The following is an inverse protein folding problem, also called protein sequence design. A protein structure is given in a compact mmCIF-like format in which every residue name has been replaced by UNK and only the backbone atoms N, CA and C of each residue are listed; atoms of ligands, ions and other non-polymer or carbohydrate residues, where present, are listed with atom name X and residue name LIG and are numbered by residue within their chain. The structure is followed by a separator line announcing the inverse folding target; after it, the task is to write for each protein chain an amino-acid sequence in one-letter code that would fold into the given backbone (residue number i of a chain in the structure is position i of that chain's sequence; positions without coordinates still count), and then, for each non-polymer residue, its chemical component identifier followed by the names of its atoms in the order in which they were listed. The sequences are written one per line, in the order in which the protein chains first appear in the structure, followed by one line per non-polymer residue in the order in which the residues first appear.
data_IF_015315548826
#
_entry.id   IF_015315548826
#
_cell.length_a   1.000
_cell.length_b   1.000
_cell.length_c   1.000
_cell.angle_alpha   90.00
_cell.angle_beta   90.00
_cell.angle_gamma   90.00
#
_symmetry.space_group_name_H-M   'P 1'
#
loop_
_entity.id
_entity.type
_entity.pdbx_description
1 polymer ?
#
# COMPACT_ATOMS: atom_id res chain seq x y z
N UNK A 1 -19.32 -10.92 13.22
CA UNK A 1 -18.61 -11.83 12.23
C UNK A 1 -17.46 -11.12 11.23
N UNK A 2 -16.64 -11.51 10.35
CA UNK A 2 -15.65 -11.17 9.55
C UNK A 2 -15.85 -9.80 8.77
N UNK A 3 -17.38 -10.18 8.29
CA UNK A 3 -18.00 -9.36 7.58
C UNK A 3 -18.11 -8.14 8.32
N UNK A 4 -18.63 -8.28 9.54
CA UNK A 4 -18.81 -6.89 10.60
C UNK A 4 -17.51 -5.83 10.98
N UNK A 5 -16.57 -6.36 10.55
CA UNK A 5 -15.02 -5.88 10.47
C UNK A 5 -14.64 -5.54 9.56
N UNK A 6 -14.86 -5.97 7.81
CA UNK A 6 -14.47 -5.44 6.74
C UNK A 6 -15.65 -3.96 6.80
N UNK A 7 -16.61 -4.39 7.06
CA UNK A 7 -17.77 -3.00 7.51
C UNK A 7 -17.49 -1.94 8.11
N UNK A 8 -16.16 -1.63 8.84
CA UNK A 8 -15.67 -0.78 9.33
C UNK A 8 -14.06 -0.31 8.98
N UNK A 9 -13.79 -0.89 7.90
CA UNK A 9 -12.10 -0.28 7.72
C UNK A 9 -12.75 0.50 6.47
N UNK A 10 -12.19 1.70 6.82
CA UNK A 10 -12.99 3.02 5.42
C UNK A 10 -11.58 2.85 4.37
N UNK A 11 -12.23 2.40 3.33
CA UNK A 11 -11.33 2.43 2.02
C UNK A 11 -11.11 3.76 1.66
N UNK A 12 -9.77 3.96 1.04
CA UNK A 12 -9.15 5.13 0.44
C UNK A 12 -8.25 4.95 -0.54
N UNK A 13 -8.96 4.88 -1.86
CA UNK A 13 -8.72 5.24 -2.70
C UNK A 13 -7.35 6.02 -3.17
N UNK A 14 -6.97 5.60 -4.28
CA UNK A 14 -5.50 6.81 -5.06
C UNK A 14 -5.79 7.99 -5.06
N UNK A 15 -7.28 8.34 -5.27
CA UNK A 15 -7.65 9.63 -5.99
C UNK A 15 -8.25 10.02 -4.60
N UNK A 16 -8.49 9.72 -3.65
CA UNK A 16 -8.82 10.07 -2.35
C UNK A 16 -7.53 10.39 -1.28
N UNK A 17 -6.84 9.92 -1.42
CA UNK A 17 -5.17 10.73 -0.46
C UNK A 17 -4.55 11.28 -1.41
N UNK A 18 -4.71 11.49 -2.71
CA UNK A 18 -4.15 12.30 -3.54
C UNK A 18 -2.80 11.78 -4.38
N UNK A 19 -2.92 10.49 -4.51
CA UNK A 19 -1.63 10.00 -4.91
C UNK A 19 -0.80 10.86 -6.38
N UNK A 20 0.48 10.41 -6.74
CA UNK A 20 1.17 10.46 -7.52
C UNK A 20 1.02 9.29 -8.80
N UNK A 21 1.08 9.48 -9.68
CA UNK A 21 0.99 8.38 -10.90
C UNK A 21 2.19 7.59 -10.93
N UNK A 22 2.46 6.56 -11.07
CA UNK A 22 3.19 5.54 -11.06
C UNK A 22 4.09 5.81 -12.15
N UNK A 23 5.07 5.92 -12.24
CA UNK A 23 6.24 5.72 -13.08
C UNK A 23 6.29 5.08 -14.55
N UNK A 24 5.64 3.85 -13.86
CA UNK A 24 5.36 2.47 -14.83
C UNK A 24 4.76 1.42 -14.39
N UNK A 25 4.18 0.43 -15.02
CA UNK A 25 2.87 -0.15 -14.42
C UNK A 25 3.48 -1.68 -15.12
N UNK A 26 4.08 -2.61 -14.30
CA UNK A 26 4.42 -4.37 -14.24
C UNK A 26 2.69 -4.70 -13.69
N UNK A 27 2.21 -5.50 -14.53
CA UNK A 27 0.85 -5.75 -13.98
C UNK A 27 1.71 -7.46 -13.26
N UNK A 28 0.64 -8.32 -12.43
CA UNK A 28 0.66 -9.60 -12.10
C UNK A 28 0.31 -10.93 -12.84
N UNK A 29 1.27 -11.54 -13.26
CA UNK A 29 1.43 -12.41 -14.02
C UNK A 29 0.90 -14.06 -12.96
N UNK A 30 0.56 -14.13 -11.93
CA UNK A 30 -0.03 -15.68 -11.47
C UNK A 30 -1.09 -14.70 -10.49
N UNK A 31 -2.06 -15.77 -10.76
CA UNK A 31 -3.20 -15.14 -9.90
C UNK A 31 -4.34 -16.75 -9.27
N UNK A 32 -4.78 -16.88 -8.36
CA UNK A 32 -4.42 -15.85 -7.07
C UNK A 32 -3.60 -15.35 -5.88
N UNK A 33 -3.33 -14.57 -5.29
CA UNK A 33 -2.28 -14.80 -4.29
C UNK A 33 -2.32 -15.80 -3.53
N UNK A 34 -0.73 -16.23 -3.24
CA UNK A 34 -0.59 -17.37 -2.27
C UNK A 34 0.12 -17.10 -1.31
N UNK A 35 0.32 -15.94 -0.84
CA UNK A 35 0.83 -15.37 0.28
C UNK A 35 0.31 -14.20 0.83
N UNK A 36 0.36 -13.65 2.33
CA UNK A 36 0.19 -12.63 2.27
C UNK A 36 1.02 -12.16 3.00
N UNK A 37 1.89 -10.77 2.59
CA UNK A 37 3.09 -10.40 3.99
C UNK A 37 2.44 -8.86 4.41
N UNK A 38 2.77 -8.91 5.96
CA UNK A 38 2.67 -7.51 6.66
C UNK A 38 3.73 -7.27 6.94
N UNK A 39 4.02 -5.54 6.53
CA UNK A 39 5.30 -5.01 6.76
C UNK A 39 5.19 -4.16 8.26
N UNK A 40 6.07 -3.43 8.90
CA UNK A 40 5.29 -1.81 9.63
C UNK A 40 6.19 -0.80 8.71
N UNK A 41 6.20 0.33 8.61
CA UNK A 41 6.62 1.30 8.22
C UNK A 41 8.22 1.59 8.67
N UNK A 42 8.56 1.02 10.05
CA UNK A 42 9.58 1.75 10.98
C UNK A 42 9.78 3.45 10.54
N UNK A 43 10.14 4.23 9.67
CA UNK A 43 9.17 5.48 9.78
C UNK A 43 8.51 5.61 8.40
N UNK A 44 7.83 6.44 8.25
CA UNK A 44 7.56 7.73 10.02
C UNK A 44 6.90 7.42 11.43
N UNK A 45 6.82 8.37 12.26
CA UNK A 45 5.85 7.63 12.93
C UNK A 45 4.58 7.29 12.58
N UNK A 46 3.43 6.69 13.94
CA UNK A 46 2.37 6.39 13.92
C UNK A 46 1.42 7.22 13.45
N UNK A 47 0.00 7.26 12.59
CA UNK A 47 -0.83 8.18 12.41
C UNK A 47 -2.08 8.07 12.81
N UNK A 48 -2.63 9.09 13.51
CA UNK A 48 -4.10 8.63 14.26
C UNK A 48 -5.41 9.42 13.41
N UNK A 49 -5.04 10.37 12.45
CA UNK A 49 -6.35 11.20 12.09
C UNK A 49 -6.32 11.25 10.45
N UNK A 50 -7.17 11.45 10.00
CA UNK A 50 -7.52 11.23 8.49
C UNK A 50 -6.12 12.11 8.24
N UNK A 51 -5.74 13.27 8.76
CA UNK A 51 -4.47 14.10 7.65
C UNK A 51 -3.73 13.93 7.81
N UNK A 52 -2.93 13.34 9.12
CA UNK A 52 -1.82 12.68 9.22
C UNK A 52 -1.90 11.50 8.34
N UNK A 53 -2.48 10.65 8.25
CA UNK A 53 -1.94 9.23 7.71
C UNK A 53 -2.18 9.92 6.30
N UNK A 54 -2.93 10.56 5.68
CA UNK A 54 -2.69 10.92 3.85
C UNK A 54 -1.67 11.75 3.94
N UNK A 55 -1.01 12.40 4.68
CA UNK A 55 0.43 12.78 5.08
C UNK A 55 0.97 11.81 4.99
N UNK A 56 0.99 10.54 5.52
CA UNK A 56 2.08 9.32 5.99
C UNK A 56 1.96 8.59 4.84
N UNK A 57 0.73 8.82 3.85
CA UNK A 57 0.88 7.09 3.03
C UNK A 57 1.87 7.77 1.35
N UNK A 58 1.64 9.37 1.25
CA UNK A 58 2.13 10.40 0.64
C UNK A 58 3.65 10.53 0.67
N UNK A 59 4.26 10.61 1.99
CA UNK A 59 5.72 10.36 2.30
C UNK A 59 6.20 9.17 2.04
N UNK A 60 5.58 7.78 2.62
CA UNK A 60 6.12 6.69 1.76
C UNK A 60 6.09 6.65 0.44
N UNK A 61 4.86 7.47 -0.93
CA UNK A 61 5.58 7.12 -2.41
C UNK A 61 6.17 7.73 -2.55
N UNK A 62 6.65 8.91 -2.04
CA UNK A 62 7.70 9.74 -2.12
C UNK A 62 9.24 9.22 -1.99
N UNK A 63 9.39 8.89 -0.87
CA UNK A 63 10.18 8.00 -0.25
C UNK A 63 10.50 6.86 -1.76
N UNK A 64 10.27 6.14 -1.79
CA UNK A 64 9.52 5.13 -2.55
C UNK A 64 10.35 5.33 -4.09
N UNK A 65 9.21 6.67 -4.64
CA UNK A 65 9.97 6.86 -6.11
C UNK A 65 10.86 8.11 -5.71
N UNK A 66 10.90 8.98 -5.11
CA UNK A 66 12.29 9.65 -5.50
C UNK A 66 13.35 9.32 -4.92
N UNK A 67 13.73 8.52 -3.73
CA UNK A 67 14.58 8.08 -2.80
C UNK A 67 15.27 6.76 -3.76
N UNK A 68 14.27 5.86 -3.97
CA UNK A 68 15.07 4.45 -4.36
C UNK A 68 14.51 3.88 -5.69
N UNK A 69 13.78 5.01 -6.38
CA UNK A 69 13.29 5.38 -7.65
C UNK A 69 12.32 3.95 -8.31
N UNK A 70 11.78 3.98 -7.30
CA UNK A 70 10.76 2.78 -7.66
C UNK A 70 9.51 3.30 -8.38
N UNK A 71 8.99 1.91 -8.93
CA UNK A 71 7.36 2.63 -10.11
C UNK A 71 6.77 3.27 -9.48
N UNK A 72 6.51 3.08 -7.99
CA UNK A 72 5.40 3.49 -6.95
C UNK A 72 4.98 2.82 -6.22
N UNK A 73 4.83 3.32 -4.72
CA UNK A 73 4.56 3.35 -3.53
C UNK A 73 4.69 1.43 -3.51
N UNK A 74 5.82 0.80 -2.51
CA UNK A 74 6.36 -0.98 -3.09
C UNK A 74 4.95 -1.62 -1.98
N UNK A 75 4.05 -1.43 -1.69
CA UNK A 75 3.09 -2.18 -1.08
C UNK A 75 1.79 -2.02 -2.08
N UNK A 76 0.65 -3.02 -1.88
CA UNK A 76 -0.50 -3.47 -2.60
C UNK A 76 -1.53 -2.16 -1.72
N UNK A 77 -1.42 -2.38 -0.37
CA UNK A 77 -2.39 -1.33 0.22
C UNK A 77 -1.24 -0.98 1.72
N UNK A 78 -2.11 0.10 2.60
CA UNK A 78 -1.11 0.46 3.36
C UNK A 78 -2.33 0.73 5.11
N UNK A 79 -1.78 0.41 5.59
CA UNK A 79 -2.93 0.54 6.78
C UNK A 79 -2.46 1.91 8.04
N UNK A 80 -3.81 2.93 8.18
CA UNK A 80 -3.00 3.85 8.93
C UNK A 80 -3.42 3.16 10.64
N UNK A 81 -2.85 3.91 11.83
CA UNK A 81 -3.51 3.81 12.82
C UNK A 81 -4.61 4.27 13.54
N UNK A 82 -5.28 5.21 12.24
CA UNK A 82 -6.74 5.58 12.07
C UNK A 82 -7.78 4.48 11.75
N UNK A 83 -7.20 3.09 11.53
CA UNK A 83 -8.16 2.11 11.03
C UNK A 83 -8.98 2.14 9.17
N UNK A 84 -7.78 3.32 8.81
CA UNK A 84 -8.51 2.93 7.15
C UNK A 84 -7.21 2.31 6.56
N UNK A 85 -7.83 1.64 5.51
CA UNK A 85 -7.23 0.88 4.47
C UNK A 85 -6.69 1.60 2.90
N UNK A 86 -5.39 2.35 3.11
CA UNK A 86 -5.29 2.86 1.24
C UNK A 86 -4.36 2.39 0.55
N UNK A 87 -4.95 2.45 -0.55
CA UNK A 87 -4.69 1.85 -1.80
C UNK A 87 -3.55 2.16 -2.17
N UNK A 88 -2.12 1.56 -2.29
CA UNK A 88 -0.99 1.50 -2.54
C UNK A 88 -1.19 0.81 -4.47
N UNK A 89 -0.59 0.25 -4.99
CA UNK A 89 -0.86 -0.44 -6.15
C UNK A 89 -1.89 -1.26 -6.47
N UNK A 90 -2.63 -1.25 -5.23
CA UNK A 90 -3.79 -2.34 -5.76
C UNK A 90 -4.24 -3.73 -6.41
N UNK A 91 -4.74 -4.30 -6.49
CA UNK A 91 -4.94 -5.44 -6.60
C UNK A 91 -4.21 -6.25 -7.90
N UNK A 92 -4.22 -5.70 -8.57
CA UNK A 92 -3.26 -6.03 -10.19
C UNK A 92 -2.04 -5.84 -10.45
N UNK A 93 -0.98 -5.14 -9.64
CA UNK A 93 0.16 -4.83 -10.17
C UNK A 93 0.86 -5.78 -9.51
N UNK A 94 2.20 -5.33 -9.52
CA UNK A 94 3.16 -5.99 -9.05
C UNK A 94 3.95 -5.47 -7.91
N UNK A 95 4.25 -6.34 -6.70
CA UNK A 95 4.88 -5.42 -5.90
C UNK A 95 5.76 -5.22 -5.75
N UNK A 96 7.36 -4.00 -4.23
CA UNK A 96 8.39 -4.39 -4.57
C UNK A 96 8.81 -4.46 -3.45
N UNK A 97 8.37 -4.82 -2.25
CA UNK A 97 8.22 -5.50 -0.90
C UNK A 97 9.26 -6.63 -0.63
N UNK A 98 9.01 -7.24 -1.25
CA UNK A 98 9.87 -8.86 -1.51
C UNK A 98 10.38 -9.15 -2.27
N UNK A 99 12.07 -8.83 -2.68
CA UNK A 99 12.58 -9.47 -3.46
C UNK A 99 12.56 -10.95 -3.61
N UNK A 100 12.31 -11.67 -4.65
CA UNK A 100 12.08 -13.19 -5.00
C UNK A 100 10.49 -13.74 -5.12
N UNK A 101 9.52 -12.83 -4.34
CA UNK A 101 8.32 -13.22 -4.09
C UNK A 101 7.00 -12.05 -4.49
N UNK A 102 7.43 -10.77 -5.14
CA UNK A 102 7.24 -9.88 -5.65
C UNK A 102 6.05 -10.00 -6.45
N UNK A 103 5.92 -12.09 -7.40
CA UNK A 103 5.00 -12.11 -8.27
C UNK A 103 3.92 -12.86 -7.58
N UNK A 104 3.84 -13.17 -6.81
CA UNK A 104 3.15 -14.39 -5.96
C UNK A 104 2.89 -13.46 -4.49
N UNK A 105 3.34 -12.81 -3.73
CA UNK A 105 3.47 -12.33 -2.77
C UNK A 105 2.12 -10.99 -2.59
N UNK A 106 1.26 -10.88 -1.55
CA UNK A 106 0.54 -9.56 -1.28
C UNK A 106 1.10 -9.22 -0.33
N UNK A 107 1.78 -7.92 -0.29
CA UNK A 107 2.24 -7.11 0.79
C UNK A 107 1.53 -5.77 1.14
N UNK A 108 0.93 -5.76 2.45
CA UNK A 108 0.54 -4.67 3.00
C UNK A 108 1.59 -4.07 3.66
N UNK A 109 1.56 -2.77 4.15
CA UNK A 109 2.44 -1.92 5.70
C UNK A 109 0.96 -1.86 6.50
#
# INVERSE_FOLDING_TARGET
NAQSLCDKASFVDRAAWGAREPTSITNLTRKPFSFYVIHHSYEPPNCYDDTACIERVKQIQDLHQTTFGWADVGYHFLVGENGKVYEGRGWNRQAAHSPGWNDDAFGKT
#
